data_IF_245405907065
#
_entry.id   IF_245405907065
#
_cell.length_a   1.000
_cell.length_b   1.000
_cell.length_c   1.000
_cell.angle_alpha   90.00
_cell.angle_beta   90.00
_cell.angle_gamma   90.00
#
_symmetry.space_group_name_H-M   'P 1'
#
loop_
_entity.id
_entity.type
_entity.pdbx_description
1 polymer ?
#
# COMPACT_ATOMS: atom_id res chain seq x y z
N UNK A 1 -2.71 -1.36 -17.37
CA UNK A 1 -2.55 -2.33 -17.27
C UNK A 1 -1.23 -3.44 -16.04
N UNK A 2 -0.36 -3.18 -17.35
CA UNK A 2 1.28 -3.70 -17.26
C UNK A 2 2.24 -3.31 -16.13
N UNK A 3 1.87 -1.89 -15.73
CA UNK A 3 2.17 -1.41 -14.36
C UNK A 3 2.11 -1.35 -12.77
N UNK A 4 0.68 -2.10 -13.08
CA UNK A 4 0.14 -2.72 -11.40
C UNK A 4 0.69 -4.43 -11.34
N UNK A 5 0.57 -5.02 -12.49
CA UNK A 5 1.00 -6.19 -12.16
C UNK A 5 2.42 -6.42 -12.06
N UNK A 6 3.50 -5.69 -12.32
CA UNK A 6 4.73 -5.38 -12.28
C UNK A 6 5.15 -5.02 -11.08
N UNK A 7 4.32 -3.79 -10.45
CA UNK A 7 4.38 -3.70 -8.67
C UNK A 7 4.28 -4.94 -7.61
N UNK A 8 3.17 -5.74 -8.14
CA UNK A 8 2.56 -6.93 -8.02
C UNK A 8 3.68 -7.57 -7.41
N UNK A 9 4.25 -7.95 -8.68
CA UNK A 9 5.38 -8.86 -8.37
C UNK A 9 6.63 -8.45 -7.50
N UNK A 10 6.70 -6.77 -7.80
CA UNK A 10 8.05 -6.54 -6.92
C UNK A 10 7.72 -6.40 -5.47
N UNK A 11 6.42 -6.41 -4.96
CA UNK A 11 5.61 -6.45 -3.40
C UNK A 11 5.76 -7.82 -2.70
N UNK A 12 5.34 -8.86 -3.86
CA UNK A 12 5.48 -10.12 -3.21
C UNK A 12 7.16 -10.31 -3.24
N UNK A 13 7.97 -9.80 -4.19
CA UNK A 13 9.73 -10.16 -4.05
C UNK A 13 10.40 -9.68 -2.37
N UNK A 14 9.80 -8.41 -2.41
CA UNK A 14 10.35 -7.31 -1.94
C UNK A 14 8.94 -6.43 -1.24
N UNK A 15 8.55 -6.84 -0.13
CA UNK A 15 7.59 -6.09 0.23
C UNK A 15 7.76 -5.21 1.63
N UNK A 16 9.20 -5.10 1.80
CA UNK A 16 9.32 -4.00 2.82
C UNK A 16 10.37 -2.97 1.99
N UNK A 17 9.69 -2.85 1.01
CA UNK A 17 10.34 -1.33 -0.08
C UNK A 17 9.12 -0.68 0.62
N UNK A 18 7.76 -0.90 0.84
CA UNK A 18 6.66 0.07 0.99
C UNK A 18 7.22 0.67 2.25
N UNK A 19 6.31 2.11 2.46
CA UNK A 19 6.25 2.66 3.24
C UNK A 19 5.28 2.23 4.24
N UNK A 20 5.55 2.09 5.64
CA UNK A 20 4.56 1.41 6.94
C UNK A 20 3.48 2.45 6.96
N UNK A 21 2.25 2.48 7.12
CA UNK A 21 1.55 3.25 7.05
C UNK A 21 0.93 3.13 8.71
N UNK A 22 1.38 3.17 9.92
CA UNK A 22 0.88 3.31 11.13
C UNK A 22 -0.29 4.36 11.14
N UNK A 23 0.30 5.55 10.98
CA UNK A 23 -0.63 6.39 11.00
C UNK A 23 -2.13 5.97 10.43
N UNK A 24 -2.76 4.70 9.97
CA UNK A 24 -4.02 4.08 9.19
C UNK A 24 -4.33 3.05 9.96
N UNK A 25 -2.94 2.26 9.74
CA UNK A 25 -3.24 0.59 10.51
C UNK A 25 -1.62 0.38 10.99
N UNK A 26 -1.69 -0.25 12.25
CA UNK A 26 -0.52 -0.52 12.71
C UNK A 26 0.38 -2.08 11.97
N UNK A 27 -0.14 -2.33 10.99
CA UNK A 27 0.25 -3.76 9.73
C UNK A 27 0.39 -3.40 8.72
N UNK A 28 -0.24 -2.08 8.30
CA UNK A 28 -0.55 -1.84 6.53
C UNK A 28 0.86 -1.18 6.46
N UNK A 29 0.90 -1.40 5.05
CA UNK A 29 2.13 -0.92 4.24
C UNK A 29 1.46 0.03 3.07
N UNK A 30 2.15 0.91 2.32
CA UNK A 30 1.84 1.19 1.03
C UNK A 30 2.69 1.45 -0.04
N UNK A 31 2.99 1.12 -1.39
CA UNK A 31 3.83 1.95 -2.45
C UNK A 31 3.21 2.35 -3.66
N UNK A 32 3.45 3.54 -3.71
CA UNK A 32 3.05 4.23 -5.07
C UNK A 32 3.02 3.12 -6.94
N UNK A 33 2.57 3.52 -7.50
CA UNK A 33 2.60 3.11 -8.88
C UNK A 33 1.83 3.81 -9.89
N UNK A 34 2.24 4.74 -10.40
CA UNK A 34 2.14 6.09 -11.14
C UNK A 34 1.22 7.02 -10.67
N UNK A 35 0.24 6.93 -10.74
CA UNK A 35 -1.20 7.72 -10.01
C UNK A 35 -1.71 6.74 -9.60
N UNK A 36 -1.11 5.81 -8.69
CA UNK A 36 -2.06 4.55 -7.72
C UNK A 36 -1.26 4.96 -6.33
N UNK A 37 -1.48 4.44 -5.53
CA UNK A 37 -1.02 3.92 -4.36
C UNK A 37 -1.98 2.41 -3.92
N UNK A 38 -0.79 1.12 -3.44
CA UNK A 38 -1.24 0.05 -3.43
C UNK A 38 -1.00 -0.13 -2.12
N UNK A 39 -2.33 0.15 -1.03
CA UNK A 39 -2.02 -0.46 0.26
C UNK A 39 -1.84 -2.01 0.42
N UNK A 40 -1.18 -2.48 1.15
CA UNK A 40 -0.85 -4.21 1.66
C UNK A 40 -0.49 -4.87 2.86
N UNK A 41 -0.83 -5.99 3.32
CA UNK A 41 -0.05 -6.33 4.36
C UNK A 41 0.66 -7.52 4.01
N UNK A 42 1.82 -7.54 4.73
CA UNK A 42 2.83 -8.64 4.94
C UNK A 42 2.56 -9.66 5.94
N UNK A 43 2.06 -10.84 4.94
CA UNK A 43 2.46 -11.95 5.95
C UNK A 43 3.69 -12.81 6.03
N UNK A 44 3.48 -14.13 6.69
CA UNK A 44 4.45 -14.73 6.35
C UNK A 44 5.18 -15.23 4.90
N UNK A 45 4.43 -15.56 4.05
CA UNK A 45 4.52 -16.26 2.98
C UNK A 45 4.04 -15.73 1.70
N UNK A 46 3.10 -14.63 1.98
CA UNK A 46 2.27 -13.70 0.51
C UNK A 46 2.22 -12.33 1.30
N UNK A 47 1.64 -11.46 0.29
CA UNK A 47 0.90 -10.20 0.91
C UNK A 47 0.25 -9.74 0.43
N UNK A 48 -1.30 -9.65 1.43
CA UNK A 48 -2.36 -9.43 0.95
C UNK A 48 -2.70 -7.80 0.40
N UNK A 49 -3.01 -7.76 -0.52
CA UNK A 49 -3.29 -6.21 -1.47
C UNK A 49 -4.80 -6.37 -0.37
N UNK A 50 -4.74 -5.04 0.39
CA UNK A 50 -6.03 -4.33 0.65
C UNK A 50 -6.76 -3.65 -0.16
N UNK A 51 -6.00 -2.28 -0.86
CA UNK A 51 -7.10 -1.39 -1.52
C UNK A 51 -5.92 -0.58 -2.41
N UNK A 52 -6.26 -0.56 -3.25
CA UNK A 52 -5.54 0.43 -4.72
C UNK A 52 -6.22 1.81 -4.58
N UNK A 53 -5.76 2.90 -4.33
CA UNK A 53 -6.68 4.19 -4.09
C UNK A 53 -5.89 5.49 -5.29
N UNK A 54 -6.68 5.51 -6.27
CA UNK A 54 -5.84 7.15 -6.60
C UNK A 54 -4.69 8.15 -5.36
N UNK A 55 -3.84 8.24 -5.81
CA UNK A 55 -3.06 9.15 -4.79
C UNK A 55 -3.49 10.25 -4.34
N UNK A 56 -4.90 10.93 -5.12
CA UNK A 56 -5.22 11.88 -4.41
C UNK A 56 -6.32 11.35 -3.26
N UNK A 57 -6.73 10.30 -3.07
CA UNK A 57 -7.54 9.60 -2.22
C UNK A 57 -6.85 8.95 -1.12
N UNK A 58 -5.62 9.36 -0.59
CA UNK A 58 -4.81 9.28 0.80
C UNK A 58 -5.64 9.16 1.45
N UNK A 59 -5.87 8.36 1.97
CA UNK A 59 -6.77 8.62 3.70
C UNK A 59 -6.22 9.47 4.74
N UNK A 60 -4.56 9.84 5.02
CA UNK A 60 -4.26 10.32 5.55
C UNK A 60 -4.49 11.89 5.38
N UNK A 61 -4.84 12.23 4.18
CA UNK A 61 -5.64 13.78 3.50
C UNK A 61 -6.64 14.30 3.62
N UNK A 62 -7.19 13.03 3.99
CA UNK A 62 -9.29 13.42 4.27
C UNK A 62 -10.02 12.91 5.26
N UNK A 63 -8.72 12.26 5.97
CA UNK A 63 -9.38 10.91 7.35
C UNK A 63 -8.26 11.89 8.47
N UNK A 64 -9.17 12.79 9.64
CA UNK A 64 -8.62 13.30 11.19
C UNK A 64 -8.01 12.05 11.71
N UNK A 65 -6.84 12.43 12.16
CA UNK A 65 -6.47 11.17 13.02
C UNK A 65 -7.02 10.87 13.79
N UNK A 66 -8.01 9.79 14.66
CA UNK A 66 -8.61 9.44 15.52
C UNK A 66 -7.09 9.55 16.66
N UNK A 67 -7.54 10.64 17.35
CA UNK A 67 -7.24 10.54 18.95
C UNK A 67 -7.73 9.96 19.71
#
# INVERSE_FOLDING_TARGET
>A
MKQLDHCFHLLNRSPEIGRVRTEIASELSSHPSGSHIIYYLTKADHIVIVDILHQNMDPVRHLPSQQ
#
